data_IF_692702797829
#
_entry.id   IF_692702797829
#
_cell.length_a   1.000
_cell.length_b   1.000
_cell.length_c   1.000
_cell.angle_alpha   90.00
_cell.angle_beta   90.00
_cell.angle_gamma   90.00
#
_symmetry.space_group_name_H-M   'P 1'
#
loop_
_entity.id
_entity.type
_entity.pdbx_description
1 polymer ?
#
# COMPACT_ATOMS: atom_id res chain seq x y z
N UNK A 1 3.31 20.47 2.88
CA UNK A 1 3.24 19.49 4.18
C UNK A 1 2.66 20.17 5.46
N UNK A 2 3.95 20.82 5.79
CA UNK A 2 4.00 21.56 7.28
C UNK A 2 3.05 22.16 7.74
N UNK A 3 2.31 23.08 6.30
CA UNK A 3 1.65 24.27 6.87
C UNK A 3 0.28 22.95 6.68
N UNK A 4 -0.35 22.77 6.03
CA UNK A 4 -1.28 21.70 6.09
C UNK A 4 -1.44 20.56 7.49
N UNK A 5 -0.41 20.34 8.08
CA UNK A 5 -0.46 19.60 9.40
C UNK A 5 -0.94 20.85 10.87
N UNK A 6 -0.36 22.06 10.46
CA UNK A 6 -0.48 22.61 11.39
C UNK A 6 -2.15 23.32 11.62
N UNK A 7 -2.76 23.60 9.91
CA UNK A 7 -3.66 23.89 9.74
C UNK A 7 -4.64 23.53 10.37
N UNK A 8 -4.87 21.45 9.84
CA UNK A 8 -5.79 20.79 9.51
C UNK A 8 -5.95 20.11 10.98
N UNK A 9 -4.68 19.99 11.89
CA UNK A 9 -4.13 18.78 12.45
C UNK A 9 -4.23 19.49 14.11
N UNK A 10 -3.46 20.56 13.75
CA UNK A 10 -3.22 21.52 15.05
C UNK A 10 -1.68 21.14 15.83
N UNK A 11 -1.23 20.58 15.03
CA UNK A 11 0.26 20.63 15.56
C UNK A 11 1.21 20.81 15.21
N UNK A 12 2.33 21.22 15.60
CA UNK A 12 3.45 22.05 14.81
C UNK A 12 4.75 20.91 14.02
N UNK A 13 4.40 20.80 12.82
CA UNK A 13 5.21 19.74 12.11
C UNK A 13 7.09 20.61 11.63
N UNK A 14 7.76 20.10 12.27
CA UNK A 14 9.03 20.21 11.80
C UNK A 14 9.66 19.33 10.46
N UNK A 15 10.16 19.82 9.55
CA UNK A 15 10.61 18.81 8.41
C UNK A 15 12.05 18.48 8.55
N UNK A 16 12.50 17.77 8.81
CA UNK A 16 13.96 17.26 9.00
C UNK A 16 15.10 16.82 8.23
N UNK A 17 15.41 16.81 7.21
CA UNK A 17 15.97 16.17 6.21
C UNK A 17 18.13 15.73 6.66
N UNK A 18 17.77 14.33 6.25
CA UNK A 18 18.71 13.62 7.09
C UNK A 18 19.38 13.28 5.35
N UNK A 19 21.01 13.57 5.61
CA UNK A 19 21.74 13.46 4.34
C UNK A 19 22.68 12.32 4.92
N UNK A 20 21.83 11.03 4.84
CA UNK A 20 22.16 9.90 5.27
C UNK A 20 21.01 8.44 4.37
N UNK A 21 21.26 7.41 3.89
CA UNK A 21 21.25 6.11 3.41
C UNK A 21 20.57 5.06 4.64
N UNK A 22 21.83 5.00 5.22
CA UNK A 22 22.36 4.43 6.61
C UNK A 22 21.48 3.89 7.51
N UNK A 23 21.16 3.09 7.92
CA UNK A 23 20.17 2.91 8.99
C UNK A 23 19.99 2.93 10.28
N UNK A 24 22.22 2.94 10.59
CA UNK A 24 22.35 3.29 11.94
C UNK A 24 22.08 4.78 11.95
N UNK A 25 22.40 5.08 11.12
CA UNK A 25 22.62 6.47 11.43
C UNK A 25 21.41 7.67 11.03
N UNK A 26 20.24 6.93 10.46
CA UNK A 26 19.06 7.31 10.84
C UNK A 26 18.38 7.18 12.40
N UNK A 27 18.44 5.68 12.43
CA UNK A 27 18.12 5.52 14.20
C UNK A 27 18.69 6.50 14.96
N UNK A 28 19.97 7.00 14.93
CA UNK A 28 20.50 7.32 16.14
C UNK A 28 20.20 8.33 15.88
N UNK A 29 20.70 9.69 14.69
CA UNK A 29 19.49 10.71 14.63
C UNK A 29 18.12 10.72 14.96
N UNK A 30 17.73 10.19 14.45
CA UNK A 30 16.05 10.44 15.36
C UNK A 30 16.02 10.02 16.59
N UNK A 31 16.68 9.21 17.26
CA UNK A 31 16.69 9.11 18.82
C UNK A 31 16.96 10.38 19.37
N UNK A 32 18.40 10.95 19.21
CA UNK A 32 19.16 12.43 19.19
C UNK A 32 17.87 13.49 19.39
N UNK A 33 17.17 13.68 18.37
CA UNK A 33 16.33 14.75 18.21
C UNK A 33 15.14 14.79 18.72
N UNK A 34 14.69 13.40 19.44
CA UNK A 34 12.91 12.95 19.75
C UNK A 34 12.86 14.01 20.90
N UNK A 35 13.63 14.02 21.94
CA UNK A 35 13.10 14.92 23.28
C UNK A 35 12.58 16.30 22.86
N UNK A 36 13.04 16.74 21.69
CA UNK A 36 12.22 18.03 21.08
C UNK A 36 10.27 17.36 20.45
N UNK A 37 10.15 16.58 20.78
CA UNK A 37 9.28 15.71 20.08
C UNK A 37 8.43 15.10 20.62
N UNK A 38 6.97 15.75 20.12
CA UNK A 38 5.88 14.55 20.83
C UNK A 38 5.39 13.40 20.01
N UNK A 39 6.31 13.44 18.67
CA UNK A 39 6.08 12.14 17.68
C UNK A 39 6.90 12.13 16.40
N UNK A 40 6.96 11.18 15.83
CA UNK A 40 8.23 11.21 14.56
C UNK A 40 7.37 10.60 13.43
N UNK A 41 7.46 11.52 12.31
CA UNK A 41 6.62 10.85 11.54
C UNK A 41 7.87 10.59 9.99
N UNK A 42 8.06 9.34 9.58
CA UNK A 42 9.31 8.68 8.67
C UNK A 42 8.88 9.19 7.26
N UNK A 43 9.18 9.55 6.56
CA UNK A 43 8.89 9.79 5.03
C UNK A 43 9.90 9.61 3.79
N UNK A 44 9.50 9.02 2.84
CA UNK A 44 11.08 8.84 1.79
C UNK A 44 11.67 7.92 1.96
N UNK A 45 11.32 6.79 2.93
CA UNK A 45 12.14 5.69 3.32
C UNK A 45 12.22 4.65 2.68
N UNK A 46 13.11 3.98 1.77
CA UNK A 46 13.02 2.66 1.33
C UNK A 46 12.43 1.56 1.82
N UNK A 47 11.51 0.51 1.35
CA UNK A 47 12.10 -0.64 1.41
C UNK A 47 13.24 -1.71 1.12
N UNK A 48 13.93 -2.61 2.19
CA UNK A 48 13.28 -2.87 3.41
C UNK A 48 13.59 -2.32 4.42
N UNK A 49 14.31 -1.05 4.40
CA UNK A 49 14.80 -0.40 5.71
C UNK A 49 14.18 0.15 6.18
N UNK A 50 12.96 0.90 5.88
CA UNK A 50 11.83 1.65 6.34
C UNK A 50 11.05 0.74 7.55
N UNK A 51 10.91 -0.65 7.47
CA UNK A 51 10.61 -1.59 8.36
C UNK A 51 11.40 -1.98 9.27
N UNK A 52 12.92 -2.02 9.49
CA UNK A 52 13.58 -2.34 10.14
C UNK A 52 13.76 -0.64 10.92
N UNK A 53 13.77 0.64 10.30
CA UNK A 53 14.23 1.79 11.19
C UNK A 53 12.71 2.02 12.21
N UNK A 54 11.39 1.87 11.64
CA UNK A 54 10.57 2.17 11.94
C UNK A 54 10.13 0.81 13.46
N UNK A 55 10.34 -0.30 13.01
CA UNK A 55 10.28 -1.16 14.31
C UNK A 55 11.23 -1.06 15.62
N UNK A 56 12.38 -0.60 15.12
CA UNK A 56 13.75 -0.24 15.93
C UNK A 56 13.17 1.12 17.05
N UNK A 57 12.44 1.83 16.32
CA UNK A 57 12.29 3.18 16.33
C UNK A 57 11.32 3.20 17.98
N UNK A 58 10.20 2.43 17.48
CA UNK A 58 8.75 2.06 18.23
C UNK A 58 9.57 1.68 19.84
N UNK A 59 10.64 0.68 19.73
CA UNK A 59 11.43 0.29 20.63
C UNK A 59 12.38 0.76 21.70
N UNK A 60 12.49 1.90 20.69
CA UNK A 60 14.20 2.66 21.23
C UNK A 60 13.05 4.30 22.29
N UNK A 61 12.22 4.41 21.29
CA UNK A 61 11.38 5.95 22.08
C UNK A 61 10.11 5.73 22.62
N UNK A 62 9.64 6.42 23.95
CA UNK A 62 8.51 6.34 24.40
C UNK A 62 7.70 7.45 23.41
N UNK A 63 7.41 8.02 22.89
CA UNK A 63 6.64 8.84 21.83
C UNK A 63 6.50 8.10 20.50
N UNK A 64 5.35 8.20 19.76
CA UNK A 64 4.43 8.04 18.90
C UNK A 64 5.42 8.36 17.56
N UNK A 65 5.68 6.74 16.69
CA UNK A 65 6.53 6.49 15.61
C UNK A 65 5.48 5.88 14.49
N UNK A 66 6.06 6.92 13.63
CA UNK A 66 4.37 6.58 12.15
C UNK A 66 5.82 6.08 10.97
N UNK A 67 5.39 5.93 9.80
CA UNK A 67 5.85 6.03 8.76
C UNK A 67 4.73 5.93 7.78
N UNK A 68 4.52 7.30 7.18
CA UNK A 68 3.79 7.30 6.39
C UNK A 68 3.20 6.96 5.44
N UNK A 69 3.78 6.66 4.30
CA UNK A 69 4.44 5.53 3.55
C UNK A 69 4.04 4.14 3.54
N UNK A 70 3.67 4.11 4.75
CA UNK A 70 3.17 2.47 4.94
C UNK A 70 1.49 2.77 5.52
N UNK A 71 1.87 3.36 6.60
CA UNK A 71 0.54 3.01 7.29
C UNK A 71 -0.82 4.45 7.10
N UNK A 72 -0.34 5.35 6.47
CA UNK A 72 -1.35 6.40 5.96
C UNK A 72 -1.76 5.87 4.78
N UNK A 73 -1.30 5.54 4.43
CA UNK A 73 -1.40 4.47 2.49
C UNK A 73 -2.45 3.36 2.98
N UNK A 74 -1.74 2.65 3.59
CA UNK A 74 -2.53 1.43 4.48
C UNK A 74 -4.15 1.50 4.61
N UNK A 75 -3.92 2.86 5.58
CA UNK A 75 -5.56 3.31 6.44
C UNK A 75 -6.30 3.71 5.40
N UNK A 76 -6.18 4.17 4.49
CA UNK A 76 -7.09 5.14 3.35
C UNK A 76 -7.18 3.92 2.11
N UNK A 77 -6.58 2.86 2.30
CA UNK A 77 -6.98 1.93 1.30
C UNK A 77 -7.83 1.27 1.29
N UNK A 78 -7.71 0.95 2.95
CA UNK A 78 -8.81 -0.22 3.95
C UNK A 78 -10.12 0.72 3.58
N UNK A 79 -10.08 1.93 4.10
CA UNK A 79 -11.50 2.54 4.16
C UNK A 79 -11.71 2.58 3.25
N UNK A 80 -11.30 3.10 1.91
CA UNK A 80 -11.61 2.68 0.60
C UNK A 80 -12.02 1.79 0.36
N UNK A 81 -11.79 0.79 0.47
CA UNK A 81 -12.11 -0.38 0.17
C UNK A 81 -13.18 -0.64 0.56
N UNK A 82 -13.33 -0.89 2.06
CA UNK A 82 -14.39 -0.93 3.23
C UNK A 82 -16.06 -0.19 2.39
N UNK A 83 -15.75 0.98 2.05
CA UNK A 83 -16.90 2.01 1.59
C UNK A 83 -16.97 1.24 -0.24
N UNK A 84 -16.21 0.56 -0.95
CA UNK A 84 -16.65 0.29 -2.15
C UNK A 84 -17.24 -1.03 -1.78
N UNK A 85 -16.92 -2.06 -0.88
CA UNK A 85 -17.74 -3.22 -0.77
C UNK A 85 -19.01 -3.08 -0.27
N UNK A 86 -19.72 -1.82 0.04
CA UNK A 86 -20.64 -1.83 1.03
C UNK A 86 -21.87 -1.32 -0.47
N UNK A 87 -21.21 -0.70 -1.43
CA UNK A 87 -21.48 0.06 -3.03
C UNK A 87 -21.68 -1.80 -4.11
N UNK A 88 -20.72 -2.73 -3.82
CA UNK A 88 -20.58 -3.47 -4.55
C UNK A 88 -21.49 -4.83 -4.15
N UNK A 89 -21.33 -4.85 -2.60
CA UNK A 89 -21.86 -6.04 -1.96
C UNK A 89 -20.91 -6.70 -1.58
N UNK A 90 -19.97 -6.46 -2.14
CA UNK A 90 -18.83 -8.06 -1.69
C UNK A 90 -18.69 -8.29 -0.45
N UNK A 91 -18.45 -9.44 0.04
CA UNK A 91 -17.76 -10.05 1.65
C UNK A 91 -16.25 -10.34 1.43
N UNK A 92 -16.16 -9.13 2.13
CA UNK A 92 -14.10 -10.10 2.90
C UNK A 92 -13.93 -11.59 3.32
N UNK A 93 -14.69 -12.39 3.18
CA UNK A 93 -14.39 -13.43 3.56
C UNK A 93 -14.48 -14.43 2.45
N UNK A 94 -14.81 -14.21 1.56
CA UNK A 94 -14.70 -14.73 0.13
C UNK A 94 -14.60 -13.57 -0.94
N UNK A 95 -14.06 -12.49 -0.92
CA UNK A 95 -13.84 -11.74 -1.68
C UNK A 95 -11.89 -12.12 -2.16
N UNK A 96 -11.76 -11.74 -3.38
CA UNK A 96 -10.32 -11.89 -3.39
C UNK A 96 -9.44 -10.81 -4.27
N UNK A 97 -8.20 -10.92 -3.29
CA UNK A 97 -7.53 -9.39 -3.32
C UNK A 97 -6.35 -9.72 -3.83
N UNK A 98 -5.93 -8.45 -5.32
CA UNK A 98 -4.35 -8.45 -6.10
C UNK A 98 -3.72 -7.17 -5.01
N UNK A 99 -2.63 -7.35 -4.40
CA UNK A 99 -1.54 -5.78 -4.39
C UNK A 99 -1.09 -6.15 -5.49
N UNK A 100 -0.48 -5.24 -5.59
CA UNK A 100 0.55 -5.16 -6.72
C UNK A 100 1.62 -4.00 -6.75
N UNK A 101 2.85 -4.40 -6.06
CA UNK A 101 3.71 -3.68 -5.69
C UNK A 101 4.16 -4.04 -4.37
N UNK A 102 5.03 -5.08 -3.84
CA UNK A 102 5.40 -5.38 -3.16
C UNK A 102 6.29 -5.07 -1.99
N UNK A 103 6.61 -2.94 -2.04
CA UNK A 103 6.93 -2.38 -1.29
C UNK A 103 6.86 -1.96 0.04
N UNK A 104 7.27 -0.51 0.70
CA UNK A 104 6.68 -0.22 1.70
C UNK A 104 5.26 -0.18 1.59
N UNK A 105 4.35 0.61 0.75
CA UNK A 105 2.81 0.88 0.67
C UNK A 105 1.99 -0.77 0.86
N UNK A 106 2.83 -1.58 -0.22
CA UNK A 106 2.19 -3.08 -0.48
C UNK A 106 1.93 -3.50 0.26
N UNK A 107 2.92 -4.36 1.07
CA UNK A 107 3.31 -4.82 2.78
C UNK A 107 2.40 -4.44 2.97
N UNK A 108 2.31 -3.04 3.90
CA UNK A 108 1.79 -2.59 5.06
C UNK A 108 0.24 -2.72 4.88
N UNK A 109 -0.39 -2.14 3.43
CA UNK A 109 -1.99 -2.78 2.87
C UNK A 109 -2.24 -3.83 2.87
N UNK A 110 -1.11 -4.76 2.86
CA UNK A 110 -1.53 -6.32 2.48
C UNK A 110 -2.02 -7.30 4.50
N UNK A 111 -1.00 -6.12 5.06
CA UNK A 111 -0.79 -6.36 6.78
C UNK A 111 -2.42 -6.09 7.04
N UNK A 112 -2.50 -4.83 6.57
CA UNK A 112 -4.05 -4.00 7.31
C UNK A 112 -5.09 -4.94 6.90
N UNK A 113 -5.06 -5.24 5.64
CA UNK A 113 -6.60 -5.92 4.67
C UNK A 113 -6.14 -7.49 5.72
N UNK A 114 -5.64 -8.59 5.77
CA UNK A 114 -5.21 -9.75 6.29
C UNK A 114 -5.75 -9.60 8.29
N UNK A 115 -5.13 -8.21 8.69
CA UNK A 115 -5.89 -8.14 10.09
C UNK A 115 -7.31 -7.73 10.17
N UNK A 116 -7.63 -6.93 8.94
CA UNK A 116 -9.00 -6.42 8.48
C UNK A 116 -10.27 -8.34 8.65
N UNK A 117 -9.54 -8.82 8.27
CA UNK A 117 -9.92 -10.41 7.95
C UNK A 117 -10.24 -10.84 6.68
N UNK A 118 -9.64 -10.24 5.39
CA UNK A 118 -9.49 -11.02 4.34
C UNK A 118 -8.67 -12.04 4.52
N UNK A 119 -9.09 -12.66 3.40
CA UNK A 119 -8.39 -14.46 3.24
C UNK A 119 -7.88 -14.67 2.27
N UNK A 120 -8.36 -14.51 0.87
CA UNK A 120 -7.43 -14.41 -0.12
C UNK A 120 -7.06 -13.27 -0.93
N UNK A 121 -5.27 -13.01 -0.50
CA UNK A 121 -4.85 -11.93 -1.17
C UNK A 121 -3.58 -12.19 -1.15
N UNK A 122 -3.33 -12.07 -2.76
CA UNK A 122 -1.79 -12.49 -3.31
C UNK A 122 -1.42 -10.76 -3.74
N UNK A 123 0.23 -10.92 -3.08
CA UNK A 123 1.10 -10.24 -3.80
C UNK A 123 1.74 -10.28 -5.25
N UNK A 124 1.25 -9.50 -5.89
CA UNK A 124 2.37 -9.20 -6.97
C UNK A 124 3.79 -8.47 -7.06
N UNK A 125 4.58 -8.29 -7.59
CA UNK A 125 6.04 -7.32 -8.23
C UNK A 125 6.32 -7.56 -9.16
N UNK A 126 7.35 -6.95 -9.66
CA UNK A 126 8.01 -6.73 -11.20
C UNK A 126 7.91 -8.53 -12.12
N UNK A 127 8.13 -9.13 -10.85
CA UNK A 127 8.20 -11.00 -11.22
C UNK A 127 7.35 -11.39 -11.29
N UNK A 128 5.89 -10.97 -10.84
CA UNK A 128 4.96 -11.57 -11.19
C UNK A 128 3.99 -11.92 -10.22
N UNK A 129 3.27 -13.07 -9.41
CA UNK A 129 2.80 -13.37 -8.32
C UNK A 129 4.07 -13.87 -7.65
N UNK A 130 3.83 -13.68 -5.67
CA UNK A 130 4.89 -13.60 -4.92
C UNK A 130 4.22 -15.25 -4.40
N UNK A 131 4.85 -16.25 -4.16
CA UNK A 131 4.75 -17.12 -3.31
C UNK A 131 5.92 -17.91 -2.87
N UNK A 132 6.15 -18.81 -1.74
CA UNK A 132 7.14 -19.53 -1.19
C UNK A 132 8.32 -20.17 -2.45
N UNK A 133 7.72 -19.92 -3.62
CA UNK A 133 9.06 -20.28 -4.44
C UNK A 133 9.40 -19.23 -5.53
N UNK A 134 9.53 -17.97 -5.07
CA UNK A 134 9.79 -16.98 -5.93
C UNK A 134 10.92 -16.43 -5.61
N UNK A 135 12.37 -15.92 -6.37
CA UNK A 135 13.67 -15.79 -6.25
C UNK A 135 13.77 -14.79 -5.64
N UNK A 136 14.66 -14.11 -4.96
CA UNK A 136 15.34 -12.69 -4.71
C UNK A 136 14.59 -11.95 -3.74
N UNK A 137 13.78 -12.94 -3.00
CA UNK A 137 13.05 -11.72 -2.01
C UNK A 137 13.34 -11.13 -0.84
N UNK A 138 13.30 -10.22 -0.33
CA UNK A 138 13.87 -9.48 0.82
C UNK A 138 13.25 -10.03 1.89
N UNK A 139 13.57 -9.85 2.94
CA UNK A 139 13.42 -10.84 4.47
C UNK A 139 11.96 -10.30 4.53
N UNK A 140 11.37 -9.41 4.46
CA UNK A 140 9.84 -9.09 4.61
C UNK A 140 9.09 -9.28 3.87
N UNK A 141 9.26 -9.52 2.51
CA UNK A 141 9.25 -10.23 1.39
C UNK A 141 8.68 -11.94 1.83
N UNK A 142 9.87 -12.45 2.16
CA UNK A 142 9.67 -13.76 2.78
C UNK A 142 8.95 -14.04 3.97
N UNK A 143 8.84 -13.20 4.59
CA UNK A 143 7.62 -12.96 5.77
C UNK A 143 6.20 -12.97 5.13
N UNK A 144 5.88 -12.23 4.16
CA UNK A 144 4.55 -11.90 3.49
C UNK A 144 4.13 -13.02 2.38
N UNK A 145 4.95 -14.08 2.13
CA UNK A 145 4.98 -15.15 1.76
C UNK A 145 4.24 -16.38 2.54
N UNK A 146 4.40 -16.35 3.34
CA UNK A 146 3.99 -17.13 4.18
C UNK A 146 2.62 -17.31 4.75
N UNK A 147 2.11 -15.75 4.21
CA UNK A 147 0.44 -15.45 4.54
C UNK A 147 -0.27 -14.29 3.84
N UNK A 148 0.23 -14.59 2.64
CA UNK A 148 -0.21 -14.64 1.27
C UNK A 148 -0.30 -15.75 0.31
N UNK A 149 -0.72 -16.08 -0.91
CA UNK A 149 -1.11 -16.76 -2.08
C UNK A 149 -1.11 -17.86 -1.58
N UNK A 150 -2.03 -18.30 -0.42
CA UNK A 150 -2.14 -19.65 0.26
C UNK A 150 -2.78 -20.75 -0.56
N UNK A 151 -2.72 -20.67 -1.91
CA UNK A 151 -3.09 -21.42 -2.78
C UNK A 151 -1.80 -21.74 -3.40
N UNK A 152 -0.46 -21.01 -3.35
CA UNK A 152 0.51 -21.07 -4.32
C UNK A 152 0.37 -21.00 -5.47
N UNK A 153 -0.29 -19.99 -6.13
CA UNK A 153 -0.48 -19.59 -7.53
C UNK A 153 0.58 -19.12 -7.95
N UNK A 154 1.03 -18.98 -9.50
CA UNK A 154 1.91 -18.78 -9.99
C UNK A 154 1.48 -18.16 -11.47
N UNK A 155 2.80 -17.27 -11.89
CA UNK A 155 2.33 -16.73 -13.26
C UNK A 155 2.23 -14.52 -13.38
N UNK A 156 1.82 -14.41 -14.00
CA UNK A 156 1.89 -12.86 -14.17
C UNK A 156 1.22 -12.07 -13.62
N UNK A 157 0.98 -10.51 -13.58
CA UNK A 157 -0.09 -9.83 -12.36
C UNK A 157 -1.09 -10.17 -13.35
N UNK A 158 -1.26 -10.63 -14.80
CA UNK A 158 -2.34 -10.84 -15.25
C UNK A 158 -3.45 -12.03 -14.75
N UNK A 159 -2.38 -12.90 -15.06
CA UNK A 159 -3.08 -14.44 -14.11
C UNK A 159 -3.40 -14.22 -12.39
N UNK A 160 -3.09 -13.05 -11.73
CA UNK A 160 -3.43 -13.08 -10.66
C UNK A 160 -4.84 -12.19 -10.82
N UNK A 161 -5.12 -11.32 -11.87
CA UNK A 161 -6.21 -10.80 -11.86
C UNK A 161 -7.34 -11.18 -12.30
N UNK A 162 -7.45 -12.78 -12.86
CA UNK A 162 -8.25 -13.28 -13.61
C UNK A 162 -9.43 -13.86 -11.75
N UNK A 163 -10.34 -13.42 -12.42
CA UNK A 163 -11.48 -13.77 -11.27
C UNK A 163 -10.89 -13.04 -9.59
N UNK A 164 -10.34 -12.07 -9.27
CA UNK A 164 -10.21 -11.23 -8.81
C UNK A 164 -10.99 -10.33 -8.38
N UNK A 165 -11.35 -9.89 -7.47
CA UNK A 165 -12.74 -8.88 -6.87
C UNK A 165 -12.07 -7.77 -6.94
N UNK A 166 -11.04 -7.15 -6.26
CA UNK A 166 -10.36 -6.29 -5.73
C UNK A 166 -8.74 -5.99 -6.34
N UNK A 167 -8.81 -5.12 -6.91
CA UNK A 167 -7.13 -4.56 -7.22
C UNK A 167 -6.84 -3.16 -6.49
N UNK A 168 -5.55 -3.56 -5.95
CA UNK A 168 -4.75 -2.10 -5.72
C UNK A 168 -3.38 -2.67 -5.87
N UNK A 169 -3.15 -1.33 -6.62
CA UNK A 169 -1.89 -1.00 -7.42
C UNK A 169 -0.95 0.01 -6.62
N UNK A 170 -0.13 -0.21 -6.28
CA UNK A 170 1.36 0.88 -5.47
C UNK A 170 2.74 0.31 -6.41
N UNK A 171 2.32 0.97 -7.30
CA UNK A 171 3.82 -0.11 -8.62
C UNK A 171 3.84 1.03 -9.77
N UNK A 172 3.99 0.69 -10.23
CA UNK A 172 4.34 1.42 -12.11
C UNK A 172 3.26 2.05 -12.81
N UNK A 173 3.32 2.88 -13.75
CA UNK A 173 2.24 3.17 -14.07
C UNK A 173 2.05 2.54 -15.03
N UNK A 174 0.80 2.70 -16.24
CA UNK A 174 0.01 2.04 -16.92
C UNK A 174 0.55 0.58 -17.60
N UNK A 175 0.30 -0.02 -16.15
CA UNK A 175 1.06 -2.26 -16.41
C UNK A 175 -0.60 -2.84 -16.33
N UNK A 176 -1.49 -2.11 -15.97
CA UNK A 176 -2.97 -2.83 -16.01
C UNK A 176 -3.42 -2.60 -17.55
N UNK A 177 -4.14 -3.77 -18.39
CA UNK A 177 -5.07 -3.57 -19.46
C UNK A 177 -6.22 -3.51 -19.08
N UNK A 178 -7.12 -3.17 -19.94
CA UNK A 178 -8.17 -3.26 -20.29
C UNK A 178 -8.37 -4.73 -20.18
N UNK A 179 -8.13 -5.67 -20.67
CA UNK A 179 -8.38 -7.15 -20.77
C UNK A 179 -8.06 -8.08 -19.16
N UNK A 180 -7.28 -7.36 -18.54
CA UNK A 180 -6.57 -7.52 -17.49
C UNK A 180 -8.22 -7.50 -16.19
N UNK A 181 -8.40 -5.87 -16.63
CA UNK A 181 -9.78 -5.57 -15.89
C UNK A 181 -10.68 -6.15 -16.54
N UNK A 182 -11.22 -6.35 -17.45
CA UNK A 182 -12.12 -7.47 -18.26
C UNK A 182 -12.31 -8.98 -17.24
N UNK A 183 -10.91 -9.51 -17.21
CA UNK A 183 -10.82 -10.24 -16.96
C UNK A 183 -11.41 -10.93 -15.21
N UNK A 184 -11.28 -9.70 -14.30
CA UNK A 184 -11.86 -9.65 -13.45
C UNK A 184 -13.25 -10.53 -12.79
N UNK A 185 -13.78 -9.77 -11.47
CA UNK A 185 -15.00 -10.38 -10.98
C UNK A 185 -16.02 -9.13 -11.52
N UNK A 186 -16.82 -10.09 -11.73
CA UNK A 186 -18.20 -8.80 -12.05
C UNK A 186 -18.47 -7.75 -10.73
N UNK A 187 -18.26 -6.40 -10.93
CA UNK A 187 -18.53 -5.15 -10.43
C UNK A 187 -17.28 -5.10 -9.37
N UNK A 188 -15.54 -5.18 -10.12
CA UNK A 188 -14.58 -5.18 -9.94
C UNK A 188 -14.34 -3.48 -9.06
N UNK A 189 -13.72 -3.74 -7.90
CA UNK A 189 -12.82 -2.20 -7.30
C UNK A 189 -11.53 -2.36 -7.82
N UNK A 190 -11.47 -1.31 -8.17
CA UNK A 190 -9.72 -0.63 -8.73
C UNK A 190 -9.16 0.47 -7.91
N UNK A 191 -8.06 0.06 -7.22
CA UNK A 191 -7.72 1.09 -6.60
C UNK A 191 -6.06 1.18 -6.82
N UNK A 192 -5.63 2.62 -7.95
CA UNK A 192 -4.71 2.45 -9.13
C UNK A 192 -3.78 3.77 -8.67
N UNK A 193 -3.01 3.57 -7.68
CA UNK A 193 -2.40 4.44 -7.24
C UNK A 193 -0.98 5.02 -7.34
N UNK A 194 -0.52 4.38 -8.45
CA UNK A 194 0.88 4.96 -8.69
C UNK A 194 1.35 6.50 -9.00
N UNK A 195 1.79 7.01 -8.75
CA UNK A 195 2.00 8.39 -9.09
C UNK A 195 3.12 8.99 -10.21
N UNK A 196 3.12 9.86 -10.99
CA UNK A 196 1.96 10.42 -11.25
C UNK A 196 0.90 10.31 -12.22
N UNK A 197 1.10 8.87 -12.83
CA UNK A 197 0.38 7.86 -13.59
C UNK A 197 -0.25 6.99 -12.87
N UNK A 198 -0.88 6.45 -13.06
CA UNK A 198 -2.18 5.39 -12.31
C UNK A 198 -1.70 4.26 -13.04
N UNK A 199 -1.91 2.88 -12.29
CA UNK A 199 -1.43 1.43 -13.42
C UNK A 199 -2.35 1.31 -14.40
N UNK A 200 -3.64 2.31 -14.63
CA UNK A 200 -4.63 2.46 -15.46
C UNK A 200 -5.29 3.57 -15.12
N UNK A 201 -5.82 4.15 -16.60
CA UNK A 201 -6.65 5.32 -16.38
C UNK A 201 -8.08 5.07 -15.61
N UNK A 202 -8.65 5.92 -14.93
CA UNK A 202 -9.85 5.57 -14.22
C UNK A 202 -11.20 5.65 -15.56
N UNK A 203 -10.96 5.94 -16.76
CA UNK A 203 -11.88 5.73 -17.34
C UNK A 203 -11.96 4.73 -18.56
N UNK A 204 -10.53 4.20 -18.63
CA UNK A 204 -10.26 2.64 -19.09
C UNK A 204 -10.30 1.76 -18.24
N UNK A 205 -10.05 1.80 -16.82
CA UNK A 205 -11.00 0.95 -16.31
C UNK A 205 -12.55 0.89 -15.98
N UNK A 206 -13.08 1.88 -15.53
CA UNK A 206 -14.53 1.51 -16.18
C UNK A 206 -15.20 0.95 -17.12
N UNK A 207 -14.30 1.45 -18.82
CA UNK A 207 -15.18 0.85 -19.56
C UNK A 207 -14.63 -0.31 -20.13
N UNK A 208 -13.52 -0.72 -19.01
CA UNK A 208 -13.51 -2.25 -18.81
C UNK A 208 -14.12 -2.82 -18.27
N UNK A 209 -15.33 -2.53 -17.24
CA UNK A 209 -16.30 -2.79 -16.31
C UNK A 209 -16.23 -2.88 -15.25
N UNK A 210 -15.05 -2.19 -14.33
CA UNK A 210 -14.90 -1.93 -12.89
C UNK A 210 -15.62 -1.16 -12.82
N UNK A 211 -16.17 -1.27 -11.60
CA UNK A 211 -17.73 -0.82 -10.37
C UNK A 211 -17.45 0.53 -9.59
N UNK A 212 -16.10 0.56 -9.18
CA UNK A 212 -15.49 1.16 -8.39
C UNK A 212 -13.87 1.22 -8.76
N UNK A 213 -13.85 2.95 -9.05
CA UNK A 213 -11.98 2.97 -9.28
C UNK A 213 -11.61 4.33 -8.13
N UNK A 214 -10.53 4.44 -7.89
CA UNK A 214 -10.05 4.92 -7.21
C UNK A 214 -8.88 5.33 -7.39
N UNK A 215 -7.82 6.20 -7.75
CA UNK A 215 -6.47 6.70 -7.74
C UNK A 215 -5.88 7.62 -6.93
N UNK A 216 -4.47 7.93 -6.68
CA UNK A 216 -4.31 8.42 -5.57
C UNK A 216 -4.19 10.40 -6.25
N UNK A 217 -5.04 10.35 -7.04
CA UNK A 217 -4.81 11.86 -7.61
C UNK A 217 -6.16 12.40 -7.59
N UNK A 218 -5.80 13.51 -6.99
CA UNK A 218 -7.33 14.33 -6.45
C UNK A 218 -7.39 14.95 -7.46
N UNK A 219 -7.59 15.55 -8.90
CA UNK A 219 -8.62 15.45 -10.38
C UNK A 219 -8.83 14.56 -10.86
N UNK A 220 -8.99 13.41 -10.21
CA UNK A 220 -10.16 12.51 -10.30
C UNK A 220 -11.15 12.40 -9.32
N UNK A 221 -12.27 11.58 -9.07
CA UNK A 221 -13.38 11.21 -7.94
C UNK A 221 -12.51 10.11 -7.59
N UNK A 222 -13.26 9.72 -6.46
CA UNK A 222 -12.18 8.87 -5.21
C UNK A 222 -10.98 8.80 -5.32
N UNK A 223 -10.46 10.06 -4.46
CA UNK A 223 -9.28 10.30 -4.20
C UNK A 223 -8.37 8.98 -2.99
N UNK A 224 -7.73 7.95 -2.95
CA UNK A 224 -6.91 7.48 -2.09
C UNK A 224 -5.58 7.95 -1.96
N UNK A 225 -5.56 8.51 -1.11
CA UNK A 225 -3.68 9.09 -0.66
C UNK A 225 -3.91 9.43 0.73
N UNK A 226 -2.84 9.20 1.45
CA UNK A 226 -2.27 9.10 2.52
C UNK A 226 -2.55 10.03 3.15
N UNK A 227 -2.54 11.55 2.12
CA UNK A 227 -3.15 12.76 2.78
C UNK A 227 -4.60 13.16 3.17
N UNK A 228 -5.93 12.01 2.73
CA UNK A 228 -6.75 12.31 3.15
C UNK A 228 -7.00 11.88 4.38
#
# INVERSE_FOLDING_TARGET
RGLGDVYKRQVNAVPICLDTQDTEEIIKSVVNIAPAFGGINLEDISAPRCFEIEERLKELLDIPVFHDDQHGTAIVVLAGIINAMKVTGKDKGSAKVVVNGAGSAGVAITKLLLTYGFKDVTMCDISGILGKGSQNLNWMQQKMVEVTNLEQKTGTLADALKGADIFVGVSAPNIVTQDMVASMNKDAILFAMANPVPEIMPDIAKAAGAKVVGTGRSDFPNQVNNVV
#
